data_IF_469114883225
#
_entry.id   IF_469114883225
#
_cell.length_a   1.000
_cell.length_b   1.000
_cell.length_c   1.000
_cell.angle_alpha   90.00
_cell.angle_beta   90.00
_cell.angle_gamma   90.00
#
_symmetry.space_group_name_H-M   'P 1'
#
loop_
_entity.id
_entity.type
_entity.pdbx_description
1 polymer ?
#
# COMPACT_ATOMS: atom_id res chain seq x y z
N UNK A 1 14.03 7.20 -1.18
CA UNK A 1 13.92 5.81 -1.79
C UNK A 1 11.85 5.57 -2.03
N UNK A 2 11.59 5.44 -3.33
CA UNK A 2 10.69 4.73 -3.53
C UNK A 2 10.93 3.15 -4.01
N UNK A 3 9.08 2.76 -3.41
CA UNK A 3 9.60 1.37 -4.05
C UNK A 3 7.71 1.15 -4.72
N UNK A 4 7.76 0.45 -5.67
CA UNK A 4 6.47 0.12 -6.08
C UNK A 4 6.23 -1.68 -6.61
N UNK A 5 5.22 -2.30 -6.88
CA UNK A 5 5.16 -3.76 -6.88
C UNK A 5 4.20 -4.05 -7.71
N UNK A 6 4.05 -4.55 -8.73
CA UNK A 6 2.64 -4.52 -9.64
C UNK A 6 3.31 -5.59 -10.56
N UNK A 7 1.74 -6.63 -10.44
CA UNK A 7 1.99 -8.26 -11.13
C UNK A 7 2.04 -7.95 -12.85
N UNK A 8 1.31 -7.64 -13.60
CA UNK A 8 1.31 -7.12 -14.47
C UNK A 8 2.33 -6.63 -15.60
N UNK A 9 3.43 -7.39 -15.82
CA UNK A 9 4.12 -7.31 -16.57
C UNK A 9 4.06 -5.80 -17.55
N UNK A 10 2.65 -5.98 -18.39
CA UNK A 10 2.62 -4.81 -19.29
C UNK A 10 2.21 -3.28 -18.45
N UNK A 11 1.46 -3.75 -17.69
CA UNK A 11 0.95 -2.52 -17.05
C UNK A 11 3.02 -1.75 -16.34
N UNK A 12 3.73 -2.62 -15.68
CA UNK A 12 5.04 -2.82 -15.05
C UNK A 12 5.93 -1.85 -16.31
N UNK A 13 5.51 -2.14 -17.19
CA UNK A 13 6.96 -1.87 -18.59
C UNK A 13 6.14 -0.23 -19.00
N UNK A 14 4.77 -0.38 -19.27
CA UNK A 14 4.22 1.22 -19.93
C UNK A 14 4.50 2.15 -18.31
N UNK A 15 4.36 1.98 -17.33
CA UNK A 15 4.68 2.41 -15.80
C UNK A 15 6.44 3.02 -16.23
N UNK A 16 7.15 2.39 -16.37
CA UNK A 16 8.56 2.41 -16.04
C UNK A 16 8.98 3.71 -16.92
N UNK A 17 7.94 3.22 -18.66
CA UNK A 17 8.24 4.38 -20.10
C UNK A 17 7.64 5.74 -19.88
N UNK A 18 6.41 5.47 -18.82
CA UNK A 18 6.07 6.88 -18.85
C UNK A 18 6.33 7.70 -17.74
N UNK A 19 6.82 6.95 -16.73
CA UNK A 19 7.75 7.82 -15.29
C UNK A 19 9.21 8.51 -16.29
N UNK A 20 9.47 7.85 -16.85
CA UNK A 20 11.34 8.16 -17.71
C UNK A 20 10.96 9.11 -18.76
N UNK A 21 9.40 9.21 -19.40
CA UNK A 21 9.66 10.37 -20.42
C UNK A 21 10.16 12.04 -20.13
N UNK A 22 10.04 12.48 -18.95
CA UNK A 22 10.96 13.55 -18.69
C UNK A 22 12.03 13.74 -17.85
N UNK A 23 12.75 14.50 -17.70
CA UNK A 23 13.84 15.04 -16.80
C UNK A 23 13.44 14.83 -15.01
N UNK A 24 12.34 14.84 -14.64
CA UNK A 24 12.52 14.82 -13.42
C UNK A 24 11.75 13.53 -13.15
N UNK A 25 10.57 12.75 -14.08
CA UNK A 25 10.63 11.56 -13.69
C UNK A 25 12.00 10.44 -13.95
N UNK A 26 12.74 10.52 -14.84
CA UNK A 26 13.85 9.98 -15.01
C UNK A 26 14.48 10.25 -13.71
N UNK A 27 14.59 11.32 -13.14
CA UNK A 27 15.36 11.45 -11.53
C UNK A 27 14.39 10.72 -10.34
N UNK A 28 13.34 10.38 -10.22
CA UNK A 28 12.35 9.41 -9.79
C UNK A 28 12.97 7.80 -10.32
N UNK A 29 12.58 7.65 -11.45
CA UNK A 29 13.38 6.29 -11.85
C UNK A 29 14.82 6.04 -11.12
N UNK A 30 15.63 6.71 -11.18
CA UNK A 30 16.54 6.48 -10.51
C UNK A 30 17.20 6.34 -8.70
N UNK A 31 15.79 6.60 -8.11
CA UNK A 31 15.54 6.21 -7.21
C UNK A 31 14.44 5.31 -6.75
N UNK A 32 13.84 4.71 -7.42
CA UNK A 32 12.49 3.88 -7.40
C UNK A 32 12.98 2.32 -7.52
N UNK A 33 12.66 1.44 -6.83
CA UNK A 33 12.89 0.13 -6.62
C UNK A 33 11.35 -0.80 -7.47
N UNK A 34 11.19 -0.88 -8.35
CA UNK A 34 10.42 -0.98 -9.15
C UNK A 34 10.35 -3.02 -9.38
N UNK A 35 9.52 -3.71 -8.63
CA UNK A 35 9.40 -5.32 -8.89
C UNK A 35 7.98 -5.73 -9.34
N UNK A 36 8.42 -6.45 -10.80
CA UNK A 36 7.33 -6.91 -11.25
C UNK A 36 7.04 -8.51 -10.67
N UNK A 37 6.00 -8.10 -9.81
CA UNK A 37 6.11 -9.43 -8.65
C UNK A 37 4.39 -9.56 -8.04
N UNK A 38 4.34 -10.58 -7.58
CA UNK A 38 3.16 -10.61 -7.22
C UNK A 38 2.66 -10.35 -5.43
N UNK A 39 2.20 -8.97 -4.54
CA UNK A 39 1.92 -9.40 -3.59
C UNK A 39 1.91 -10.11 -2.32
N UNK A 40 1.11 -11.26 -2.91
CA UNK A 40 0.82 -12.32 -1.96
C UNK A 40 2.64 -13.33 -1.85
N UNK A 41 3.09 -13.39 -2.56
CA UNK A 41 4.78 -13.74 -2.83
C UNK A 41 5.48 -12.87 -2.35
N UNK A 42 5.07 -11.81 -1.69
CA UNK A 42 6.17 -10.76 -1.47
C UNK A 42 6.44 -10.83 0.20
N UNK A 43 7.06 -11.04 1.06
CA UNK A 43 7.39 -11.37 2.40
C UNK A 43 7.80 -9.47 2.96
N UNK A 44 6.73 -8.42 2.57
CA UNK A 44 7.15 -6.83 3.16
C UNK A 44 7.36 -7.19 4.44
N UNK A 45 7.24 -8.10 5.53
CA UNK A 45 7.72 -7.64 6.75
C UNK A 45 9.17 -7.99 7.15
N UNK A 46 9.41 -9.04 6.27
CA UNK A 46 10.93 -9.97 6.41
C UNK A 46 11.89 -9.29 5.26
N UNK A 47 11.69 -9.18 4.14
CA UNK A 47 12.26 -8.73 2.89
C UNK A 47 12.94 -7.09 3.05
N UNK A 48 14.13 -6.98 2.97
CA UNK A 48 14.59 -5.45 1.76
C UNK A 48 14.42 -5.17 0.99
N UNK A 49 13.78 -4.37 0.52
CA UNK A 49 13.64 -2.78 0.91
C UNK A 49 12.35 -2.73 1.60
N UNK A 50 11.20 -3.67 1.51
CA UNK A 50 10.10 -3.65 1.59
C UNK A 50 9.64 -3.09 3.43
N UNK A 51 10.75 -4.17 3.99
CA UNK A 51 10.65 -3.85 5.88
C UNK A 51 10.64 -2.22 6.07
N UNK A 52 11.61 -1.67 5.53
CA UNK A 52 12.08 -0.41 5.99
C UNK A 52 10.91 0.61 4.94
N UNK A 53 9.62 0.50 4.47
CA UNK A 53 8.77 1.00 3.85
C UNK A 53 8.31 2.24 5.38
N UNK A 54 8.36 2.95 5.07
CA UNK A 54 7.40 4.54 6.27
C UNK A 54 6.07 4.80 5.82
N UNK A 55 5.75 4.51 4.88
CA UNK A 55 4.88 4.72 4.36
C UNK A 55 4.01 3.98 2.76
N UNK A 56 2.73 3.50 3.17
CA UNK A 56 2.61 2.17 2.37
C UNK A 56 1.21 2.85 1.44
N UNK A 57 1.22 2.75 0.08
CA UNK A 57 -0.43 3.24 -0.46
C UNK A 57 -0.64 2.10 -1.12
N UNK A 58 -1.96 1.32 -1.11
CA UNK A 58 -2.46 0.13 -1.79
C UNK A 58 -3.67 0.87 -2.61
N UNK A 59 -3.84 0.45 -3.80
CA UNK A 59 -5.01 0.31 -4.56
C UNK A 59 -5.34 -1.17 -4.27
N UNK A 60 -6.19 -1.37 -3.32
CA UNK A 60 -6.55 -2.86 -3.11
C UNK A 60 -7.98 -3.12 -3.30
N UNK A 61 -9.09 -2.10 -4.15
CA UNK A 61 -10.33 -2.35 -3.95
C UNK A 61 -10.69 -3.78 -5.00
N UNK A 62 -9.92 -4.31 -6.02
CA UNK A 62 -10.38 -5.28 -6.62
C UNK A 62 -9.46 -6.97 -6.06
N UNK A 63 -8.69 -6.51 -4.95
CA UNK A 63 -7.71 -7.79 -4.64
C UNK A 63 -8.61 -8.71 -3.84
N UNK A 64 -8.54 -9.97 -3.84
CA UNK A 64 -8.97 -11.03 -3.18
C UNK A 64 -9.03 -10.77 -1.54
N UNK A 65 -10.46 -11.04 -0.90
CA UNK A 65 -10.33 -11.03 0.79
C UNK A 65 -8.72 -11.77 1.02
N UNK A 66 -8.44 -12.75 0.77
CA UNK A 66 -7.14 -13.65 1.04
C UNK A 66 -6.04 -13.01 1.14
N UNK A 67 -5.63 -12.34 0.09
CA UNK A 67 -4.63 -11.35 -0.45
C UNK A 67 -4.68 -9.74 0.33
N UNK A 68 -5.90 -9.28 1.05
CA UNK A 68 -6.05 -8.11 1.88
C UNK A 68 -5.69 -9.19 2.98
N UNK A 69 -6.09 -10.04 3.66
CA UNK A 69 -5.52 -10.63 5.10
C UNK A 69 -3.79 -11.05 5.31
N UNK A 70 -3.48 -11.67 3.76
CA UNK A 70 -1.90 -11.84 4.10
C UNK A 70 -1.22 -10.75 4.57
N UNK A 71 -1.68 -9.47 3.54
CA UNK A 71 -0.74 -7.80 3.31
C UNK A 71 -1.02 -7.58 4.87
N UNK A 72 -2.24 -7.62 5.39
CA UNK A 72 -2.80 -7.14 6.39
C UNK A 72 -1.82 -7.51 7.69
N UNK A 73 -1.95 -8.67 7.43
CA UNK A 73 -0.97 -9.56 8.84
C UNK A 73 0.43 -9.20 8.37
N UNK A 74 1.41 -9.29 7.44
CA UNK A 74 2.35 -8.73 6.67
C UNK A 74 2.89 -7.13 7.71
N UNK A 75 1.72 -6.44 7.15
CA UNK A 75 1.73 -4.84 7.57
C UNK A 75 1.91 -4.77 9.59
N UNK A 76 1.16 -5.24 10.00
CA UNK A 76 1.10 -5.62 11.46
C UNK A 76 2.34 -5.84 11.79
N UNK A 77 3.54 -6.04 10.98
CA UNK A 77 4.59 -6.13 11.81
C UNK A 77 5.88 -6.01 11.28
N UNK A 78 5.59 -5.06 10.64
CA UNK A 78 6.39 -3.54 10.19
C UNK A 78 5.75 -2.40 10.67
N UNK A 79 6.90 -2.01 11.84
CA UNK A 79 7.02 -1.14 13.05
C UNK A 79 7.36 0.00 12.32
N UNK A 80 8.32 0.17 11.05
CA UNK A 80 8.66 1.49 10.34
C UNK A 80 7.54 1.85 9.87
N UNK A 81 6.18 1.45 10.28
CA UNK A 81 5.33 1.86 9.03
C UNK A 81 4.73 2.75 9.07
N UNK A 82 4.53 4.27 9.70
CA UNK A 82 3.97 5.80 9.82
C UNK A 82 2.52 5.70 9.59
N UNK A 83 2.30 5.45 8.28
CA UNK A 83 1.36 5.64 7.52
C UNK A 83 0.62 4.78 6.43
N UNK A 84 -0.19 4.01 6.42
CA UNK A 84 -0.92 3.17 5.46
C UNK A 84 -1.89 3.47 4.97
N UNK A 85 -1.90 3.38 3.56
CA UNK A 85 -3.27 4.48 3.02
C UNK A 85 -3.98 2.94 1.82
N UNK A 86 -5.41 2.89 2.02
CA UNK A 86 -5.74 1.92 0.87
C UNK A 86 -7.09 2.05 0.47
N UNK A 87 -7.19 1.57 -0.61
CA UNK A 87 -8.62 1.80 -1.37
C UNK A 87 -9.91 1.06 -0.58
N UNK A 88 -9.71 -0.29 0.33
CA UNK A 88 -10.48 -0.88 0.76
C UNK A 88 -10.77 -0.60 2.60
N UNK A 89 -11.17 -0.51 3.42
CA UNK A 89 -11.30 -0.77 4.97
C UNK A 89 -10.69 -1.90 5.05
N UNK A 90 -9.62 -2.02 5.69
CA UNK A 90 -8.94 -2.95 6.57
C UNK A 90 -9.69 -3.96 7.70
N UNK A 91 -10.51 -3.06 8.60
CA UNK A 91 -11.36 -3.45 9.34
C UNK A 91 -11.98 -2.93 9.67
N UNK A 92 -13.39 -3.62 8.81
CA UNK A 92 -14.85 -3.11 8.63
C UNK A 92 -15.59 -2.86 9.94
N UNK A 93 -15.44 -3.45 11.14
CA UNK A 93 -15.76 -2.96 12.76
C UNK A 93 -14.49 -2.97 13.29
N UNK A 94 -13.70 -1.61 13.11
CA UNK A 94 -12.94 -1.26 13.81
C UNK A 94 -13.27 -0.88 15.35
N UNK A 95 -12.98 -1.45 16.26
CA UNK A 95 -14.33 -1.35 17.51
C UNK A 95 -12.47 -1.33 18.84
N UNK A 96 -12.58 -0.87 19.49
CA UNK A 96 -11.67 -0.75 21.15
C UNK A 96 -11.32 -2.76 21.01
N UNK A 97 -12.27 -3.56 20.67
CA UNK A 97 -12.75 -4.89 21.42
C UNK A 97 -11.87 -5.70 19.94
N UNK A 98 -11.68 -4.50 19.01
CA UNK A 98 -10.90 -5.59 17.65
C UNK A 98 -9.34 -6.34 18.06
N UNK A 99 -9.16 -7.71 17.84
CA UNK A 99 -8.13 -8.36 17.88
C UNK A 99 -7.34 -8.66 16.80
N UNK A 100 -7.38 -8.20 15.58
CA UNK A 100 -6.82 -8.45 14.56
C UNK A 100 -5.01 -7.75 15.18
N UNK A 101 -4.11 -8.18 14.73
CA UNK A 101 -3.02 -7.26 14.93
C UNK A 101 -2.59 -6.44 14.06
N UNK A 102 -3.26 -6.13 13.01
CA UNK A 102 -3.25 -5.05 12.21
C UNK A 102 -3.98 -3.66 13.45
N UNK A 103 -5.51 -4.08 14.00
CA UNK A 103 -6.04 -2.93 15.08
C UNK A 103 -5.00 -2.65 16.19
N UNK A 104 -4.43 -3.44 16.37
CA UNK A 104 -3.67 -3.29 18.15
C UNK A 104 -2.64 -2.20 17.20
N UNK A 105 -1.38 -2.11 16.22
CA UNK A 105 -1.13 -0.99 15.51
C UNK A 105 -1.10 -0.12 15.06
N UNK A 106 -2.09 -0.20 14.40
CA UNK A 106 -2.89 0.86 13.03
C UNK A 106 -4.63 1.34 14.10
N UNK A 107 -4.63 3.03 13.39
CA UNK A 107 -5.64 3.37 13.87
C UNK A 107 -5.98 3.88 12.57
N UNK A 108 -7.50 4.16 12.48
CA UNK A 108 -8.33 5.11 11.32
C UNK A 108 -7.90 6.16 11.46
N UNK A 109 -6.97 7.21 10.69
CA UNK A 109 -7.12 8.74 10.79
C UNK A 109 -7.90 9.31 9.93
N UNK A 110 -8.39 8.90 8.85
CA UNK A 110 -8.78 9.86 8.00
C UNK A 110 -9.32 8.84 6.79
N UNK A 111 -11.17 9.62 6.14
CA UNK A 111 -11.49 9.22 5.07
C UNK A 111 -11.41 10.21 3.98
N UNK A 112 -10.83 9.73 2.73
CA UNK A 112 -11.14 10.75 1.65
C UNK A 112 -11.64 10.26 0.06
N UNK A 113 -12.27 10.73 -0.26
CA UNK A 113 -12.75 10.48 -1.61
C UNK A 113 -11.60 10.85 -2.84
N UNK A 114 -11.16 10.06 -3.57
CA UNK A 114 -10.31 10.56 -4.41
C UNK A 114 -11.20 10.20 -6.02
N UNK A 115 -11.07 11.33 -7.03
CA UNK A 115 -11.73 10.67 -8.21
C UNK A 115 -10.82 9.39 -8.77
N UNK A 116 -11.61 8.64 -9.38
CA UNK A 116 -11.26 7.18 -10.29
C UNK A 116 -11.88 7.45 -11.65
N UNK A 117 -11.54 6.57 -12.44
CA UNK A 117 -11.40 6.71 -13.80
C UNK A 117 -12.59 6.22 -14.62
N UNK A 118 -13.49 5.35 -13.19
CA UNK A 118 -14.35 4.71 -14.03
C UNK A 118 -15.49 4.78 -12.80
N UNK A 119 -15.74 5.52 -12.16
CA UNK A 119 -17.09 5.71 -11.40
C UNK A 119 -17.61 7.60 -11.67
N UNK A 120 -18.79 7.92 -11.53
CA UNK A 120 -19.40 9.58 -11.46
C UNK A 120 -18.80 9.75 -10.08
N UNK A 121 -18.59 9.10 -8.88
CA UNK A 121 -18.52 9.65 -7.45
C UNK A 121 -17.17 9.40 -6.64
N UNK A 122 -16.75 9.86 -6.17
CA UNK A 122 -15.02 9.45 -5.14
C UNK A 122 -15.05 8.02 -5.07
N UNK A 123 -13.82 7.60 -5.61
CA UNK A 123 -13.49 6.13 -4.72
C UNK A 123 -13.08 6.82 -3.19
N UNK A 124 -13.53 5.86 -2.37
CA UNK A 124 -13.10 6.17 -0.99
C UNK A 124 -11.90 5.66 -0.68
N UNK A 125 -11.24 6.24 0.18
CA UNK A 125 -9.45 5.72 0.19
C UNK A 125 -9.33 6.08 1.63
N UNK A 126 -8.81 5.29 2.45
CA UNK A 126 -8.67 5.15 4.22
C UNK A 126 -7.12 5.07 4.48
N UNK A 127 -6.81 6.20 5.24
CA UNK A 127 -5.73 6.51 5.86
C UNK A 127 -5.54 6.34 6.83
N UNK A 128 -4.92 5.34 7.45
CA UNK A 128 -4.67 4.74 8.33
C UNK A 128 -2.98 5.59 9.51
N UNK A 129 -3.21 5.40 10.47
CA UNK A 129 -1.90 5.86 11.38
C UNK A 129 -1.02 4.67 12.30
N UNK A 130 -0.19 4.40 12.38
CA UNK A 130 0.70 3.48 12.88
C UNK A 130 0.89 3.72 14.42
N UNK A 131 0.59 3.48 15.66
CA UNK A 131 0.36 3.65 17.16
C UNK A 131 2.11 3.37 17.56
N UNK A 132 2.42 2.69 16.73
CA UNK A 132 4.02 2.28 17.19
C UNK A 132 5.22 3.12 16.64
N UNK A 133 4.52 4.31 15.96
CA UNK A 133 6.11 4.89 15.67
C UNK A 133 6.04 6.36 15.86
N UNK A 134 5.64 6.51 17.29
CA UNK A 134 6.00 7.95 17.80
C UNK A 134 6.42 7.38 18.98
#
# INVERSE_FOLDING_TARGET
MAIAIELRADVYQLGLKMIGKNVQGRRVLSRLQFFCKDVDGVELSRCLPFQQATIVYWNNLLFQPSVIEIVKEQLSYMDGVRFFISSVRMCPRHRESCFSGFCSTCELVKELGLPCSWKAYPQQVFVYRSKLAF
#
